data_IF_682125476270
#
_entry.id   IF_682125476270
#
_cell.length_a   1.000
_cell.length_b   1.000
_cell.length_c   1.000
_cell.angle_alpha   90.00
_cell.angle_beta   90.00
_cell.angle_gamma   90.00
#
_symmetry.space_group_name_H-M   'P 1'
#
loop_
_entity.id
_entity.type
_entity.pdbx_description
1 polymer ?
#
# COMPACT_ATOMS: atom_id res chain seq x y z
N UNK A 1 -22.75 -7.85 -15.37
CA UNK A 1 -22.95 -6.54 -14.66
C UNK A 1 -21.66 -5.62 -14.75
N UNK A 2 -22.16 -4.36 -14.87
CA UNK A 2 -21.22 -3.19 -14.91
C UNK A 2 -21.23 -2.70 -13.37
N UNK A 3 -19.83 -2.83 -12.70
CA UNK A 3 -19.60 -2.39 -11.41
C UNK A 3 -19.50 -0.93 -11.55
N UNK A 4 -20.57 0.05 -10.59
CA UNK A 4 -20.41 1.29 -10.96
C UNK A 4 -18.82 2.02 -9.99
N UNK A 5 -18.77 3.21 -10.81
CA UNK A 5 -17.24 3.97 -10.80
C UNK A 5 -17.10 3.88 -8.61
N UNK A 6 -17.99 4.23 -8.19
CA UNK A 6 -18.37 4.52 -6.44
C UNK A 6 -17.98 3.20 -5.92
N UNK A 7 -18.45 2.09 -6.54
CA UNK A 7 -18.44 0.80 -6.16
C UNK A 7 -16.74 0.06 -6.02
N UNK A 8 -16.09 0.75 -7.10
CA UNK A 8 -14.51 0.31 -7.53
C UNK A 8 -13.74 0.92 -6.49
N UNK A 9 -13.91 2.31 -6.35
CA UNK A 9 -12.97 3.05 -5.07
C UNK A 9 -13.60 2.13 -3.58
N UNK A 10 -14.94 1.75 -3.36
CA UNK A 10 -15.56 1.20 -2.41
C UNK A 10 -14.42 0.09 -2.01
N UNK A 11 -14.05 -1.05 -2.94
CA UNK A 11 -13.41 -2.09 -3.15
C UNK A 11 -11.80 -1.23 -2.78
N UNK A 12 -11.76 -0.16 -3.10
CA UNK A 12 -9.66 -0.24 -2.54
C UNK A 12 -9.79 0.39 -1.16
N UNK A 13 -11.06 1.06 -0.97
CA UNK A 13 -10.86 1.34 0.44
C UNK A 13 -10.80 0.20 1.19
N UNK A 14 -11.30 -0.66 0.79
CA UNK A 14 -11.85 -1.81 1.35
C UNK A 14 -10.25 -2.84 1.98
N UNK A 15 -9.30 -3.05 0.63
CA UNK A 15 -8.71 -3.46 0.37
C UNK A 15 -7.31 -2.40 1.42
N UNK A 16 -7.77 -0.89 1.33
CA UNK A 16 -6.92 -0.37 2.42
C UNK A 16 -6.46 -0.54 3.45
N UNK A 17 -7.61 -1.29 4.19
CA UNK A 17 -7.50 -1.50 5.50
C UNK A 17 -6.58 -2.40 5.94
N UNK A 18 -6.39 -4.28 5.50
CA UNK A 18 -5.23 -4.72 5.27
C UNK A 18 -3.85 -4.34 4.73
N UNK A 19 -4.43 -2.95 3.78
CA UNK A 19 -2.98 -2.13 3.31
C UNK A 19 -2.37 -1.56 3.70
N UNK A 20 -3.20 -1.28 5.33
CA UNK A 20 -2.13 -0.45 6.19
C UNK A 20 -0.58 -0.74 6.95
N UNK A 21 -1.17 -2.43 7.03
CA UNK A 21 0.24 -3.06 7.33
C UNK A 21 1.60 -3.00 5.82
N UNK A 22 1.16 -3.24 4.78
CA UNK A 22 1.93 -3.20 3.97
C UNK A 22 2.69 -1.57 3.74
N UNK A 23 2.06 -0.75 3.71
CA UNK A 23 1.79 0.39 3.45
C UNK A 23 2.98 1.12 4.67
N UNK A 24 2.91 0.51 5.89
CA UNK A 24 3.62 0.75 7.25
C UNK A 24 4.70 0.15 7.30
N UNK A 25 4.80 -1.05 6.47
CA UNK A 25 6.03 -1.60 6.11
C UNK A 25 7.48 -1.07 5.33
N UNK A 26 6.74 -0.58 4.66
CA UNK A 26 6.98 0.00 3.48
C UNK A 26 7.99 1.40 3.96
N UNK A 27 7.39 2.19 4.42
CA UNK A 27 7.33 3.86 5.71
C UNK A 27 8.66 3.03 6.75
N UNK A 28 8.38 1.91 7.34
CA UNK A 28 9.29 1.68 8.26
C UNK A 28 10.64 1.57 7.69
N UNK A 29 10.64 0.77 6.63
CA UNK A 29 11.79 0.53 5.47
C UNK A 29 12.55 1.89 5.32
N UNK A 30 12.18 2.47 4.59
CA UNK A 30 12.42 3.91 4.00
C UNK A 30 12.82 4.99 5.02
N UNK A 31 12.01 5.12 6.16
CA UNK A 31 12.62 5.36 7.16
C UNK A 31 13.66 5.29 8.31
N UNK A 32 14.33 3.99 7.92
CA UNK A 32 15.28 3.48 8.48
C UNK A 32 16.54 3.40 7.73
N UNK A 33 16.44 3.24 6.12
CA UNK A 33 17.65 2.78 5.37
C UNK A 33 18.05 4.21 4.23
N UNK A 34 16.68 4.34 3.72
CA UNK A 34 17.29 4.94 2.12
C UNK A 34 17.06 6.59 2.76
N UNK A 35 16.03 7.07 3.87
CA UNK A 35 15.87 8.68 4.01
C UNK A 35 16.45 8.43 5.29
N UNK A 36 16.88 7.46 6.22
CA UNK A 36 18.15 8.16 7.25
C UNK A 36 19.33 8.32 6.85
N UNK A 37 19.82 7.26 5.28
CA UNK A 37 21.05 7.47 4.75
C UNK A 37 21.16 8.44 4.14
N UNK A 38 19.73 9.56 3.90
CA UNK A 38 20.03 10.77 3.30
C UNK A 38 19.93 11.59 4.64
N UNK A 39 20.13 11.67 5.50
CA UNK A 39 19.77 12.57 6.81
C UNK A 39 18.19 13.32 6.65
N UNK A 40 17.25 12.69 6.13
CA UNK A 40 15.58 12.81 6.30
C UNK A 40 15.37 12.15 7.49
N UNK A 41 15.64 11.61 8.17
CA UNK A 41 14.86 10.58 9.55
C UNK A 41 16.56 9.70 9.75
N UNK A 42 15.62 9.56 11.32
CA UNK A 42 16.60 8.64 12.34
C UNK A 42 16.61 7.22 12.35
N UNK A 43 17.41 6.84 11.78
CA UNK A 43 17.43 5.00 11.95
C UNK A 43 16.77 4.82 13.17
N UNK A 44 15.83 3.84 13.14
CA UNK A 44 15.59 3.35 14.93
C UNK A 44 16.98 2.81 15.67
N UNK A 45 17.40 3.57 16.55
CA UNK A 45 19.02 3.00 17.63
C UNK A 45 18.51 1.47 18.14
N UNK A 46 17.45 0.91 18.08
CA UNK A 46 17.24 -0.43 18.50
C UNK A 46 16.98 -1.57 17.30
N UNK A 47 17.21 -0.86 16.29
CA UNK A 47 17.33 -2.09 14.87
C UNK A 47 18.89 -2.46 14.69
N UNK A 48 18.72 -3.74 15.00
CA UNK A 48 20.00 -4.71 14.75
C UNK A 48 19.66 -6.39 14.24
N UNK A 49 18.79 -6.21 13.83
CA UNK A 49 18.01 -7.32 12.84
C UNK A 49 18.25 -7.55 11.51
N UNK A 50 18.84 -6.01 11.06
CA UNK A 50 19.54 -6.31 9.59
C UNK A 50 17.80 -6.31 8.58
N UNK A 51 18.92 -7.07 7.69
CA UNK A 51 17.78 -7.36 6.69
C UNK A 51 16.64 -8.45 6.56
N UNK A 52 17.27 -9.47 7.60
CA UNK A 52 16.00 -10.38 7.51
C UNK A 52 14.94 -10.59 7.55
N UNK A 53 14.21 -9.57 8.44
CA UNK A 53 13.02 -10.13 8.44
C UNK A 53 12.42 -9.00 7.51
N UNK A 54 13.42 -8.42 6.48
CA UNK A 54 12.97 -7.69 5.85
C UNK A 54 12.85 -8.80 4.33
N UNK A 55 13.39 -10.23 4.05
CA UNK A 55 13.80 -11.21 3.61
C UNK A 55 12.36 -11.67 3.75
N UNK A 56 12.11 -12.18 5.45
CA UNK A 56 11.31 -13.35 5.63
C UNK A 56 9.80 -12.71 5.88
N UNK A 57 9.79 -11.63 6.18
CA UNK A 57 8.59 -11.05 6.23
C UNK A 57 8.04 -10.00 5.45
N UNK A 58 8.40 -9.10 5.12
CA UNK A 58 8.65 -7.91 5.27
C UNK A 58 8.25 -7.49 3.04
N UNK A 59 9.15 -8.70 2.45
CA UNK A 59 8.91 -8.50 0.73
C UNK A 59 7.73 -9.40 0.44
N UNK A 60 7.44 -10.94 1.31
CA UNK A 60 6.27 -11.67 1.24
C UNK A 60 5.21 -10.94 1.28
N UNK A 61 4.83 -9.97 2.61
CA UNK A 61 3.83 -9.46 2.95
C UNK A 61 3.34 -8.17 1.84
N UNK A 62 4.64 -7.68 1.41
CA UNK A 62 4.27 -6.19 0.83
C UNK A 62 3.87 -7.38 -0.77
N UNK A 63 4.88 -8.01 -1.34
CA UNK A 63 4.61 -8.77 -2.76
C UNK A 63 3.02 -9.40 -2.64
N UNK A 64 2.56 -10.05 -1.66
CA UNK A 64 1.34 -10.68 -1.87
C UNK A 64 0.68 -10.16 -1.41
N UNK A 65 0.16 -8.50 -0.86
CA UNK A 65 -0.46 -7.64 -0.61
C UNK A 65 -0.60 -6.84 -2.86
N UNK A 66 0.60 -6.65 -3.03
CA UNK A 66 0.53 -6.08 -4.15
C UNK A 66 -0.04 -7.08 -5.23
N UNK A 67 0.03 -8.09 -5.06
CA UNK A 67 -0.28 -9.30 -5.91
C UNK A 67 -1.68 -9.16 -6.23
N UNK A 68 -2.28 -9.73 -4.74
CA UNK A 68 -4.00 -9.50 -4.65
C UNK A 68 -4.80 -8.52 -5.27
N UNK A 69 -3.63 -7.23 -4.80
CA UNK A 69 -4.88 -5.74 -4.82
C UNK A 69 -4.41 -5.68 -6.80
N UNK A 70 -3.39 -6.17 -6.86
CA UNK A 70 -3.29 -6.11 -8.76
C UNK A 70 -4.52 -7.04 -9.56
N UNK A 71 -4.35 -8.15 -8.95
CA UNK A 71 -5.56 -8.92 -9.28
C UNK A 71 -6.83 -8.78 -9.07
N UNK A 72 -7.45 -8.11 -7.94
CA UNK A 72 -8.57 -7.76 -8.06
C UNK A 72 -8.86 -6.37 -8.53
N UNK A 73 -7.83 -5.35 -8.76
CA UNK A 73 -7.67 -3.89 -9.31
C UNK A 73 -8.10 -4.85 -11.37
N UNK A 74 -7.65 -5.50 -11.69
CA UNK A 74 -7.84 -5.97 -12.90
C UNK A 74 -9.12 -6.87 -12.88
N UNK A 75 -9.64 -7.30 -12.31
CA UNK A 75 -10.77 -7.60 -12.46
C UNK A 75 -11.75 -6.70 -12.27
N UNK A 76 -11.60 -5.63 -11.46
CA UNK A 76 -12.62 -4.45 -10.81
C UNK A 76 -12.65 -3.54 -12.00
N UNK A 77 -11.44 -3.40 -12.91
CA UNK A 77 -11.40 -2.54 -14.31
C UNK A 77 -11.97 -3.05 -15.39
N UNK A 78 -11.82 -4.67 -15.91
CA UNK A 78 -12.36 -5.02 -16.49
C UNK A 78 -13.93 -4.53 -16.80
N UNK A 79 -14.68 -4.50 -15.13
CA UNK A 79 -16.27 -4.47 -14.87
C UNK A 79 -16.66 -2.82 -15.20
N UNK A 80 -15.67 -2.41 -14.62
CA UNK A 80 -15.86 -0.81 -14.81
C UNK A 80 -16.34 0.17 -15.46
N UNK A 81 -15.43 -0.29 -16.52
CA UNK A 81 -15.76 0.50 -18.08
C UNK A 81 -14.52 1.39 -17.97
N UNK A 82 -13.90 1.89 -17.01
CA UNK A 82 -13.04 2.96 -16.99
C UNK A 82 -12.13 3.69 -17.60
N UNK A 83 -11.89 4.26 -18.10
CA UNK A 83 -10.51 5.35 -18.27
C UNK A 83 -9.19 4.64 -18.03
N UNK A 84 -8.16 3.68 -18.57
CA UNK A 84 -7.08 3.26 -17.95
C UNK A 84 -6.24 3.99 -17.05
N UNK A 85 -6.09 5.22 -17.87
CA UNK A 85 -5.46 6.32 -17.12
C UNK A 85 -5.03 7.02 -16.02
N UNK A 86 -6.69 6.76 -15.44
CA UNK A 86 -7.49 8.10 -14.35
C UNK A 86 -7.77 6.53 -13.05
N UNK A 87 -8.25 5.41 -13.71
CA UNK A 87 -8.39 4.02 -12.63
C UNK A 87 -7.82 3.86 -11.95
N UNK A 88 -6.08 3.33 -11.97
CA UNK A 88 -5.17 3.27 -11.34
C UNK A 88 -4.70 3.94 -10.09
N UNK A 89 -4.59 5.36 -10.60
CA UNK A 89 -4.15 6.06 -9.95
C UNK A 89 -5.23 6.27 -8.30
N UNK A 90 -6.24 6.66 -9.12
CA UNK A 90 -7.36 6.84 -8.31
C UNK A 90 -7.29 5.28 -7.15
N UNK A 91 -7.03 4.14 -7.95
CA UNK A 91 -7.18 2.70 -6.90
C UNK A 91 -5.93 2.86 -6.43
N UNK A 92 -5.09 3.35 -6.35
CA UNK A 92 -4.01 3.80 -5.28
C UNK A 92 -3.86 4.87 -4.19
N UNK A 93 -4.76 5.82 -4.36
CA UNK A 93 -5.39 6.95 -3.86
C UNK A 93 -6.04 5.78 -2.93
N UNK A 94 -7.15 5.65 -3.58
CA UNK A 94 -8.11 5.10 -2.39
C UNK A 94 -7.37 4.20 -1.76
N UNK A 95 -6.99 3.05 -1.77
CA UNK A 95 -6.04 2.00 -1.00
C UNK A 95 -5.43 2.93 0.01
N UNK A 96 -4.36 3.85 -0.34
CA UNK A 96 -3.44 4.67 1.16
C UNK A 96 -4.74 5.27 1.85
N UNK A 97 -5.87 5.92 1.49
CA UNK A 97 -6.83 6.33 2.16
C UNK A 97 -7.07 6.06 3.59
N UNK A 98 -7.10 4.75 4.20
CA UNK A 98 -6.83 3.81 5.67
C UNK A 98 -5.78 4.80 5.75
N UNK A 99 -4.39 4.64 5.61
CA UNK A 99 -3.19 4.85 5.77
C UNK A 99 -2.75 6.63 6.39
N UNK A 100 -3.49 7.19 5.34
CA UNK A 100 -3.65 8.58 5.64
C UNK A 100 -4.54 9.02 6.79
N UNK A 101 -5.44 8.14 7.44
CA UNK A 101 -6.17 9.00 8.40
C UNK A 101 -6.11 8.25 9.61
N UNK A 102 -5.04 6.98 9.55
CA UNK A 102 -4.46 6.48 10.33
C UNK A 102 -3.13 8.25 10.83
N UNK A 103 -2.70 8.20 10.12
CA UNK A 103 -1.24 9.54 10.43
C UNK A 103 -1.97 10.58 10.70
N UNK A 104 -3.44 10.97 9.90
CA UNK A 104 -4.11 12.15 10.76
C UNK A 104 -3.96 12.35 12.11
N UNK A 105 -4.18 10.90 12.92
CA UNK A 105 -5.44 10.77 13.76
C UNK A 105 -4.48 10.13 15.38
N UNK A 106 -3.00 9.49 14.81
CA UNK A 106 -2.25 8.89 15.59
C UNK A 106 -1.25 10.54 15.56
#
# INVERSE_FOLDING_TARGET
MRMRWPMAMGVNVLLGIPGVVPVWLLWYFAANWPFAALGWTQGEPTENDGMLPWFLVGVPVVGAFALVWWLVNLSVRRRAGSRPGLYWPLSVLATLAPSFVLMAVL
#
